data_IF_462970886645
#
_entry.id   IF_462970886645
#
_cell.length_a   1.000
_cell.length_b   1.000
_cell.length_c   1.000
_cell.angle_alpha   90.00
_cell.angle_beta   90.00
_cell.angle_gamma   90.00
#
_symmetry.space_group_name_H-M   'P 1'
#
loop_
_entity.id
_entity.type
_entity.pdbx_description
1 polymer ?
#
# COMPACT_ATOMS: atom_id res chain seq x y z
N UNK A 1 10.15 15.34 2.62
CA UNK A 1 11.81 16.12 2.61
C UNK A 1 10.91 17.97 3.27
N UNK A 2 12.17 18.45 3.82
CA UNK A 2 12.34 19.95 4.19
C UNK A 2 13.03 20.24 3.62
N UNK A 3 13.44 21.31 2.06
CA UNK A 3 14.29 21.98 1.42
C UNK A 3 15.52 20.84 1.56
N UNK A 4 15.09 19.68 0.83
CA UNK A 4 15.84 18.47 0.48
C UNK A 4 17.05 17.72 1.17
N UNK A 5 16.07 17.92 2.34
CA UNK A 5 16.60 16.86 3.92
C UNK A 5 15.39 15.64 4.61
N UNK A 6 15.91 14.83 4.67
CA UNK A 6 14.68 13.93 5.64
C UNK A 6 14.90 14.87 6.51
N UNK A 7 13.36 14.46 6.74
CA UNK A 7 12.51 14.76 8.60
C UNK A 7 12.59 13.45 9.09
N UNK A 8 12.90 13.87 10.16
CA UNK A 8 12.19 12.54 11.94
C UNK A 8 11.31 12.41 11.66
N UNK A 9 10.61 13.44 11.93
CA UNK A 9 9.32 13.42 12.43
C UNK A 9 8.02 14.50 11.34
N UNK A 10 6.88 14.33 11.27
CA UNK A 10 5.84 15.02 10.62
C UNK A 10 4.55 14.97 11.41
N UNK A 11 3.79 15.84 11.17
CA UNK A 11 2.32 16.41 11.66
C UNK A 11 1.32 14.97 11.66
N UNK A 12 1.29 14.33 12.67
CA UNK A 12 0.35 13.46 12.75
C UNK A 12 -0.79 13.61 11.41
N UNK A 13 -1.21 14.63 11.30
CA UNK A 13 -2.52 15.32 10.71
C UNK A 13 -2.14 14.79 8.88
N UNK A 14 -1.17 14.49 8.88
CA UNK A 14 -0.54 14.06 7.56
C UNK A 14 -0.79 12.13 7.14
N UNK A 15 -0.85 11.68 8.33
CA UNK A 15 -1.14 10.07 8.72
C UNK A 15 -2.58 9.27 8.54
N UNK A 16 -3.23 10.07 9.73
CA UNK A 16 -4.53 10.16 9.88
C UNK A 16 -4.88 10.84 11.24
N UNK A 17 -6.36 10.95 11.68
CA UNK A 17 -6.50 11.39 12.75
C UNK A 17 -7.16 10.20 13.92
N UNK A 18 -7.02 9.00 13.79
CA UNK A 18 -7.90 8.11 14.07
C UNK A 18 -6.34 7.15 14.62
N UNK A 19 -6.01 7.22 16.42
CA UNK A 19 -5.23 6.21 16.62
C UNK A 19 -5.50 4.77 16.69
N UNK A 20 -4.00 4.02 15.95
CA UNK A 20 -5.04 2.84 15.97
C UNK A 20 -3.81 1.82 16.63
N UNK A 21 -4.52 1.49 17.83
CA UNK A 21 -3.58 0.07 18.78
C UNK A 21 -2.87 -0.92 17.57
N UNK A 22 -1.27 -1.00 17.26
CA UNK A 22 -0.58 -1.96 16.36
C UNK A 22 0.21 -2.86 17.38
N UNK A 23 0.67 -3.78 17.14
CA UNK A 23 2.18 -4.77 17.96
C UNK A 23 3.12 -3.89 17.55
N UNK A 24 3.97 -3.82 18.40
CA UNK A 24 5.34 -3.25 17.97
C UNK A 24 5.98 -4.42 17.09
N UNK A 25 6.10 -3.41 15.75
CA UNK A 25 7.00 -4.07 15.04
C UNK A 25 7.55 -3.10 14.05
N UNK A 26 9.34 -3.29 14.27
CA UNK A 26 10.10 -2.27 13.22
C UNK A 26 9.96 -1.67 11.91
N UNK A 27 9.64 -2.90 11.70
CA UNK A 27 9.30 -2.84 10.15
C UNK A 27 8.34 -1.91 9.44
N UNK A 28 7.24 -1.45 10.54
CA UNK A 28 6.45 -0.98 10.54
C UNK A 28 6.88 1.10 10.03
N UNK A 29 6.51 1.73 9.04
CA UNK A 29 6.78 2.73 8.55
C UNK A 29 7.02 3.72 10.01
N UNK A 30 5.85 3.74 11.14
CA UNK A 30 5.36 4.36 11.65
C UNK A 30 5.60 3.54 13.26
N UNK A 31 6.36 3.97 14.42
CA UNK A 31 6.22 3.71 15.69
C UNK A 31 4.45 3.84 16.29
N UNK A 32 3.68 4.86 15.92
CA UNK A 32 2.39 5.10 15.82
C UNK A 32 1.56 5.81 14.70
N UNK A 33 0.68 4.04 14.35
CA UNK A 33 -0.22 4.26 13.37
C UNK A 33 -1.62 5.27 13.42
N UNK A 34 -1.84 6.37 12.59
CA UNK A 34 -3.00 6.84 12.32
C UNK A 34 -3.30 6.68 11.23
N UNK A 35 -4.87 6.55 10.92
CA UNK A 35 -5.93 6.38 9.67
C UNK A 35 -6.86 7.56 9.92
N UNK A 36 -7.72 7.53 8.69
CA UNK A 36 -8.45 8.45 7.83
C UNK A 36 -9.73 7.61 8.52
N UNK A 37 -10.19 6.47 8.53
CA UNK A 37 -11.26 5.39 8.68
C UNK A 37 -10.94 4.23 10.22
N UNK A 38 -12.29 4.43 10.90
CA UNK A 38 -11.85 2.74 11.52
C UNK A 38 -12.48 1.16 10.81
N UNK A 39 -13.06 1.77 9.92
CA UNK A 39 -13.49 0.59 8.46
C UNK A 39 -13.02 1.16 7.50
N UNK A 40 -11.91 0.47 6.23
CA UNK A 40 -11.26 -0.48 6.96
C UNK A 40 -10.04 -0.28 7.37
N UNK A 41 -9.51 1.28 6.85
CA UNK A 41 -8.41 1.06 7.42
C UNK A 41 -7.68 0.88 8.92
N UNK A 42 -8.49 1.03 9.95
CA UNK A 42 -8.07 0.34 11.06
C UNK A 42 -7.85 -0.55 11.58
N UNK A 43 -8.45 -1.80 10.68
CA UNK A 43 -8.29 -3.04 10.78
C UNK A 43 -6.94 -3.41 9.56
N UNK A 44 -7.35 -2.90 8.39
CA UNK A 44 -5.90 -3.06 7.74
C UNK A 44 -4.72 -3.00 8.48
N UNK A 45 -4.81 -1.77 9.25
CA UNK A 45 -3.67 -1.36 10.32
C UNK A 45 -2.65 -2.30 11.15
N UNK A 46 -3.79 -2.83 11.65
CA UNK A 46 -3.20 -4.29 12.51
C UNK A 46 -3.01 -5.40 11.95
N UNK A 47 -2.95 -5.51 10.31
CA UNK A 47 -1.85 -6.60 9.64
C UNK A 47 -0.78 -6.43 10.49
N UNK A 48 -0.22 -7.72 11.28
CA UNK A 48 1.54 -8.29 11.41
C UNK A 48 1.58 -8.97 9.99
N UNK A 49 2.68 -8.55 8.91
CA UNK A 49 2.65 -9.25 8.14
C UNK A 49 3.92 -10.43 8.63
N UNK A 50 4.40 -11.50 7.77
CA UNK A 50 5.33 -12.20 7.91
C UNK A 50 6.60 -11.54 7.52
N UNK A 51 7.60 -12.92 7.79
CA UNK A 51 9.28 -12.48 7.46
C UNK A 51 9.62 -12.09 6.12
N UNK A 52 8.72 -12.01 5.14
CA UNK A 52 9.03 -11.83 3.49
C UNK A 52 8.67 -10.32 3.40
N UNK A 53 8.27 -9.86 4.33
CA UNK A 53 7.90 -8.34 4.21
C UNK A 53 9.33 -7.69 4.68
N UNK A 54 9.81 -6.76 4.60
CA UNK A 54 11.00 -5.93 4.80
C UNK A 54 10.23 -4.61 6.00
N UNK A 55 8.98 -4.05 5.03
CA UNK A 55 8.50 -2.57 5.54
C UNK A 55 6.94 -2.95 5.11
N UNK A 56 6.66 -2.47 5.94
CA UNK A 56 4.75 -1.94 5.53
C UNK A 56 4.32 -0.74 6.56
N UNK A 57 3.20 -0.67 6.09
CA UNK A 57 2.41 0.07 7.15
C UNK A 57 1.40 1.58 5.97
N UNK A 58 0.91 2.57 6.64
CA UNK A 58 0.11 3.21 6.16
C UNK A 58 1.48 4.38 5.52
N UNK A 59 0.56 4.64 3.84
CA UNK A 59 1.82 5.89 3.17
C UNK A 59 0.79 7.29 4.09
N UNK A 60 1.90 8.28 4.29
CA UNK A 60 1.21 9.37 4.68
C UNK A 60 0.96 10.43 3.66
N UNK A 61 0.06 11.05 3.52
CA UNK A 61 -0.70 11.53 2.57
C UNK A 61 0.26 12.89 1.51
N UNK A 62 0.30 12.85 0.04
CA UNK A 62 0.86 13.82 -0.69
C UNK A 62 2.37 12.98 -0.86
N UNK A 63 2.89 11.94 -0.38
CA UNK A 63 4.04 11.31 -0.42
C UNK A 63 4.15 10.94 -1.91
N UNK A 64 2.93 10.10 -2.17
CA UNK A 64 2.77 9.31 -3.76
C UNK A 64 1.81 10.14 -4.17
N UNK A 65 2.51 11.56 -5.16
CA UNK A 65 0.98 12.16 -5.79
C UNK A 65 0.89 12.00 -7.12
N UNK A 66 -0.64 10.57 -7.42
CA UNK A 66 -1.25 10.60 -8.54
C UNK A 66 -1.75 12.07 -8.95
N UNK A 67 -1.80 12.37 -9.99
CA UNK A 67 -2.77 12.82 -10.71
C UNK A 67 -4.34 12.57 -11.16
N UNK A 68 -4.98 13.71 -10.52
CA UNK A 68 -6.39 13.16 -11.29
C UNK A 68 -6.84 14.49 -12.25
N UNK A 69 -7.52 13.76 -12.91
CA UNK A 69 -8.38 15.14 -13.95
C UNK A 69 -9.21 15.82 -13.20
N UNK A 70 -9.70 15.87 -12.24
CA UNK A 70 -10.64 16.52 -11.18
C UNK A 70 -9.70 17.87 -10.73
N UNK A 71 -8.35 17.84 -11.18
CA UNK A 71 -7.39 18.65 -10.57
C UNK A 71 -6.53 18.30 -9.51
N UNK A 72 -7.12 17.27 -8.96
CA UNK A 72 -6.54 16.87 -7.46
C UNK A 72 -5.52 15.79 -7.13
N UNK A 73 -4.79 14.94 -6.72
CA UNK A 73 -4.07 14.17 -6.34
C UNK A 73 -4.40 12.83 -5.35
N UNK A 74 -3.96 11.75 -5.27
CA UNK A 74 -4.36 11.08 -4.64
C UNK A 74 -3.03 9.83 -4.30
N UNK A 75 -3.15 9.48 -3.22
CA UNK A 75 -1.79 8.79 -2.51
C UNK A 75 -2.57 7.36 -2.05
N UNK A 76 -1.84 6.24 -2.35
CA UNK A 76 -2.43 4.65 -1.67
C UNK A 76 -2.19 5.04 -0.25
N UNK A 77 -3.27 4.09 0.17
CA UNK A 77 -3.66 3.78 1.95
C UNK A 77 -2.25 3.66 2.53
N UNK A 78 -2.46 2.39 2.25
CA UNK A 78 -1.10 1.33 2.68
C UNK A 78 -0.02 0.63 1.73
N UNK A 79 1.02 0.60 2.09
CA UNK A 79 2.34 -0.13 1.48
C UNK A 79 2.92 -1.79 1.86
N UNK A 80 3.06 -2.25 1.55
CA UNK A 80 3.71 -3.61 1.88
C UNK A 80 4.83 -3.85 0.82
N UNK A 81 6.12 -3.80 1.29
CA UNK A 81 7.39 -4.20 0.81
C UNK A 81 7.87 -5.40 1.02
N UNK A 82 8.17 -6.36 -0.01
CA UNK A 82 8.72 -7.65 0.27
C UNK A 82 10.16 -7.71 0.18
N UNK A 83 11.15 -8.43 0.96
CA UNK A 83 12.71 -8.55 0.82
C UNK A 83 13.13 -8.47 -0.72
N UNK A 84 12.62 -9.16 -1.73
CA UNK A 84 13.06 -8.59 -2.96
C UNK A 84 12.18 -7.62 -3.98
N UNK A 85 11.78 -6.69 -3.21
CA UNK A 85 11.29 -5.04 -3.74
C UNK A 85 10.35 -5.55 -4.44
N UNK A 86 9.13 -6.46 -4.24
CA UNK A 86 7.98 -6.06 -5.06
C UNK A 86 6.94 -5.41 -4.00
N UNK A 87 5.97 -4.82 -4.60
CA UNK A 87 5.71 -3.78 -3.81
C UNK A 87 3.83 -3.95 -3.99
N UNK A 88 3.41 -4.03 -2.62
CA UNK A 88 1.34 -3.78 -2.46
C UNK A 88 1.85 -2.66 -2.14
N UNK A 89 1.13 -1.51 -3.07
CA UNK A 89 -0.35 -0.71 -2.46
C UNK A 89 -1.26 -0.67 -2.55
N UNK A 90 -2.51 -0.25 -2.15
CA UNK A 90 -3.29 -0.58 -1.03
C UNK A 90 -4.21 0.65 -0.76
N UNK A 91 -5.05 0.78 -1.53
CA UNK A 91 -6.20 1.64 -1.77
C UNK A 91 -7.29 1.36 -1.22
N UNK A 92 -7.57 1.93 0.61
CA UNK A 92 -8.99 1.00 1.42
C UNK A 92 -9.88 2.25 0.97
N UNK A 93 -10.86 1.44 0.87
CA UNK A 93 -12.11 1.40 0.23
C UNK A 93 -13.57 1.54 1.10
N UNK A 94 -14.51 2.09 1.05
CA UNK A 94 -15.89 1.08 1.77
C UNK A 94 -16.56 0.77 0.51
N UNK A 95 -17.39 -0.02 0.25
CA UNK A 95 -17.87 -1.19 -0.77
C UNK A 95 -18.91 0.23 -1.32
N UNK A 96 -19.35 1.11 -1.43
CA UNK A 96 -19.90 2.12 -2.19
C UNK A 96 -19.10 2.84 -2.40
N UNK A 97 -18.23 3.61 -3.52
CA UNK A 97 -17.57 4.34 -4.37
C UNK A 97 -18.25 5.55 -4.77
N UNK A 98 -18.11 7.25 -3.76
CA UNK A 98 -18.23 7.82 -4.89
C UNK A 98 -17.44 8.32 -6.23
N UNK A 99 -18.17 9.05 -7.44
CA UNK A 99 -17.23 8.90 -8.43
C UNK A 99 -15.88 9.49 -8.34
N UNK A 100 -15.35 10.64 -7.71
CA UNK A 100 -14.48 10.76 -7.24
C UNK A 100 -13.74 9.94 -6.57
N UNK A 101 -13.94 8.83 -5.84
CA UNK A 101 -12.86 7.76 -5.47
C UNK A 101 -12.86 6.89 -6.68
N UNK A 102 -13.95 6.62 -7.48
CA UNK A 102 -13.85 5.68 -8.52
C UNK A 102 -12.63 6.20 -9.27
N UNK A 103 -12.42 7.66 -9.72
CA UNK A 103 -11.02 8.63 -10.11
C UNK A 103 -10.26 8.38 -9.62
N UNK A 104 -9.98 8.73 -8.83
CA UNK A 104 -8.76 8.14 -7.46
C UNK A 104 -8.23 7.09 -8.34
N UNK A 105 -9.39 5.77 -7.79
CA UNK A 105 -8.65 4.44 -7.91
C UNK A 105 -8.45 3.98 -9.00
N UNK A 106 -8.94 4.68 -10.12
CA UNK A 106 -8.79 4.29 -11.32
C UNK A 106 -7.00 4.93 -12.23
N UNK A 107 -6.54 6.61 -11.41
CA UNK A 107 -6.38 6.71 -11.65
C UNK A 107 -4.66 6.01 -11.49
N UNK A 108 -4.81 5.99 -10.25
CA UNK A 108 -3.78 4.79 -9.46
C UNK A 108 -2.99 3.49 -9.96
N UNK A 109 -4.96 3.05 -10.30
CA UNK A 109 -4.53 1.92 -11.14
C UNK A 109 -3.71 1.51 -12.30
N UNK A 110 -3.99 2.22 -13.28
CA UNK A 110 -3.78 3.01 -15.22
C UNK A 110 -1.95 3.28 -14.42
N UNK A 111 -1.70 4.40 -13.46
CA UNK A 111 0.06 4.44 -13.49
C UNK A 111 0.92 3.70 -12.73
N UNK A 112 0.42 2.45 -11.69
CA UNK A 112 0.78 1.45 -11.08
C UNK A 112 0.99 0.09 -11.83
N UNK A 113 0.40 0.00 -12.97
CA UNK A 113 0.30 -0.99 -13.52
C UNK A 113 1.57 -1.05 -14.89
N UNK A 114 1.94 0.32 -14.89
CA UNK A 114 2.97 0.70 -15.57
C UNK A 114 4.50 -0.27 -15.19
N UNK A 115 4.58 -0.66 -13.66
CA UNK A 115 5.43 -0.92 -13.42
C UNK A 115 5.41 -2.98 -12.50
N UNK A 116 6.53 -3.19 -13.30
CA UNK A 116 6.54 -4.85 -12.83
C UNK A 116 6.45 -5.52 -11.23
N UNK A 117 7.02 -4.37 -10.85
CA UNK A 117 7.09 -4.91 -9.25
C UNK A 117 6.06 -4.01 -8.42
N UNK A 118 5.58 -3.72 -8.93
CA UNK A 118 4.13 -2.86 -7.95
C UNK A 118 2.88 -3.63 -8.38
N UNK A 119 2.15 -3.57 -7.40
CA UNK A 119 0.80 -3.66 -7.48
C UNK A 119 0.03 -2.80 -6.91
N UNK A 120 -1.04 -2.22 -7.19
CA UNK A 120 -1.87 -1.15 -7.04
C UNK A 120 -3.07 -2.15 -6.40
N UNK A 121 -4.21 -2.16 -5.55
CA UNK A 121 -5.34 -3.24 -5.12
C UNK A 121 -6.68 -2.11 -4.30
N UNK A 122 -6.86 -1.57 -4.88
CA UNK A 122 -8.52 -1.75 -3.93
C UNK A 122 -9.21 -2.56 -3.08
N UNK A 123 -9.06 -2.49 -1.88
CA UNK A 123 -9.86 -3.08 -1.19
C UNK A 123 -10.93 -2.69 -0.02
N UNK A 124 -11.37 -3.77 0.37
CA UNK A 124 -12.72 -3.00 0.99
C UNK A 124 -12.60 -3.73 2.49
N UNK A 125 -11.69 -4.38 2.57
CA UNK A 125 -11.35 -5.12 4.59
C UNK A 125 -10.22 -5.73 3.97
N UNK A 126 -9.70 -6.03 5.53
CA UNK A 126 -8.69 -6.09 5.87
C UNK A 126 -8.16 -7.63 5.22
N UNK A 127 -9.00 -8.70 4.96
CA UNK A 127 -8.64 -10.17 4.51
C UNK A 127 -8.17 -10.31 2.90
N UNK A 128 -9.05 -9.21 2.47
CA UNK A 128 -8.26 -9.20 0.88
C UNK A 128 -6.78 -8.55 0.89
N UNK A 129 -6.20 -7.64 1.95
CA UNK A 129 -4.97 -7.64 1.98
C UNK A 129 -4.34 -9.01 2.37
N UNK A 130 -5.07 -10.03 3.20
CA UNK A 130 -4.13 -10.82 3.49
C UNK A 130 -4.24 -12.03 2.39
N UNK A 131 -5.11 -12.02 1.61
CA UNK A 131 -4.97 -12.54 0.43
C UNK A 131 -4.27 -12.24 -0.65
N UNK A 132 -3.90 -10.99 -0.85
CA UNK A 132 -3.13 -10.26 -1.94
C UNK A 132 -1.80 -11.05 -1.58
N UNK A 133 -1.21 -10.33 -0.44
CA UNK A 133 -0.14 -10.63 -0.01
C UNK A 133 0.48 -12.01 -0.16
N UNK A 134 -0.67 -13.30 0.34
CA UNK A 134 -0.25 -14.39 -0.42
C UNK A 134 -0.30 -14.99 -1.31
N UNK A 135 -1.10 -13.87 -2.53
CA UNK A 135 -0.41 -14.15 -3.96
C UNK A 135 0.82 -13.84 -4.48
N UNK A 136 1.12 -12.57 -3.70
CA UNK A 136 2.48 -11.86 -4.20
C UNK A 136 3.65 -13.10 -3.73
N UNK A 137 3.49 -12.99 -2.60
CA UNK A 137 4.60 -14.67 -2.03
C UNK A 137 4.41 -15.68 -3.03
N UNK A 138 3.43 -16.37 -3.49
CA UNK A 138 3.39 -17.63 -4.12
C UNK A 138 4.41 -16.91 -5.98
N UNK A 139 4.11 -16.08 -6.18
CA UNK A 139 4.74 -15.96 -7.64
C UNK A 139 5.76 -15.99 -7.32
N UNK A 140 6.46 -15.04 -6.53
CA UNK A 140 8.27 -14.95 -5.74
C UNK A 140 8.51 -16.26 -5.97
N UNK A 141 8.07 -17.28 -5.43
CA UNK A 141 8.30 -18.93 -5.64
C UNK A 141 8.75 -19.17 -6.76
N UNK A 142 7.31 -18.98 -7.11
CA UNK A 142 7.67 -19.79 -8.61
C UNK A 142 8.43 -19.30 -9.66
N UNK A 143 8.55 -18.21 -9.27
CA UNK A 143 9.92 -17.32 -10.33
C UNK A 143 10.91 -17.60 -9.92
N UNK A 144 11.56 -17.56 -8.79
CA UNK A 144 12.92 -18.51 -8.06
C UNK A 144 13.13 -19.78 -8.53
N UNK A 145 11.97 -20.22 -9.32
CA UNK A 145 12.04 -22.06 -9.55
C UNK A 145 12.34 -22.32 -11.35
N UNK A 146 12.14 -21.33 -11.89
CA UNK A 146 12.72 -21.08 -13.32
C UNK A 146 14.03 -20.56 -13.63
N UNK A 147 14.84 -21.57 -13.19
CA UNK A 147 16.54 -21.73 -13.90
C UNK A 147 16.30 -22.13 -15.53
N UNK A 148 15.41 -21.99 -16.13
CA UNK A 148 15.11 -22.72 -17.86
C UNK A 148 14.50 -21.68 -18.20
N UNK A 149 15.02 -20.19 -18.10
CA UNK A 149 15.29 -19.77 -19.65
C UNK A 149 13.95 -19.45 -20.46
N UNK A 150 12.36 -19.11 -19.27
CA UNK A 150 11.63 -19.06 -20.46
C UNK A 150 10.84 -17.80 -20.19
N UNK A 151 10.52 -16.73 -20.58
CA UNK A 151 9.68 -15.45 -20.48
C UNK A 151 8.61 -15.78 -20.38
N UNK A 152 7.73 -15.93 -19.08
CA UNK A 152 6.25 -15.84 -19.03
C UNK A 152 5.64 -14.24 -18.82
N UNK A 153 5.14 -13.56 -19.86
CA UNK A 153 4.68 -12.71 -19.53
C UNK A 153 2.78 -13.63 -19.14
N UNK A 154 2.18 -13.03 -17.86
CA UNK A 154 0.78 -13.43 -18.10
C UNK A 154 0.58 -12.36 -17.08
N UNK A 155 -0.66 -11.68 -17.43
CA UNK A 155 -1.61 -10.73 -16.95
C UNK A 155 -1.11 -9.40 -16.46
#
# INVERSE_FOLDING_TARGET
>A
MENGQFIDEMAQGSLGTIAVETGPDSRNLFEKVFVDSKDPEGEIAKIVPNEEIKVFGKIPRRVIQVPTYTGGTTTPDFVYATKNDLFLLVEAKSSSLRDTEKIAVKAQKELFDEFEDVRCSKVTKKEEVLELLKRLMNHNVSDSLDDRGGVKKLL
#
